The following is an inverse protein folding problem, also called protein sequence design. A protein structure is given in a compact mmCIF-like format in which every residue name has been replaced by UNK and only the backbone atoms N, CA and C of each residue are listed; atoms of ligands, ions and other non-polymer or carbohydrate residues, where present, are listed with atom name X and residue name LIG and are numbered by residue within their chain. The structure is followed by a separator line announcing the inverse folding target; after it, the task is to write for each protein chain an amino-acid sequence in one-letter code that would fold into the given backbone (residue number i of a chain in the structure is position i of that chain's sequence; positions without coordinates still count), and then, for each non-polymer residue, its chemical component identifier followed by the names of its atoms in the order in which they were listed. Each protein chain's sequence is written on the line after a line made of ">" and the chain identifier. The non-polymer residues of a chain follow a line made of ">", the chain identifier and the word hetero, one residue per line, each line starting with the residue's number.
data_IF_885220274555
#
_entry.id   IF_885220274555
#
_cell.length_a   1.000
_cell.length_b   1.000
_cell.length_c   1.000
_cell.angle_alpha   90.00
_cell.angle_beta   90.00
_cell.angle_gamma   90.00
#
_symmetry.space_group_name_H-M   'P 1'
#
loop_
_entity.id
_entity.type
_entity.pdbx_description
1 polymer ?
#
# COMPACT_ATOMS: atom_id res chain seq x y z
N UNK A 1 -8.78 7.18 24.51
CA UNK A 1 -8.12 6.92 23.06
C UNK A 1 -8.88 6.00 21.91
N UNK A 2 -8.64 6.74 20.85
CA UNK A 2 -9.41 6.07 20.10
C UNK A 2 -9.09 5.09 19.09
N UNK A 3 -9.25 3.93 18.76
CA UNK A 3 -8.46 2.66 17.78
C UNK A 3 -9.31 3.30 16.06
N UNK A 4 -8.15 3.94 15.41
CA UNK A 4 -9.16 4.44 14.04
C UNK A 4 -8.72 3.34 12.89
N UNK A 5 -8.10 2.23 13.26
CA UNK A 5 -8.30 0.94 12.40
C UNK A 5 -8.62 0.08 12.78
N UNK A 6 -9.16 -1.21 11.78
CA UNK A 6 -9.41 -2.38 12.07
C UNK A 6 -9.50 -3.51 10.81
N UNK A 7 -9.17 -4.38 11.00
CA UNK A 7 -9.72 -5.65 10.00
C UNK A 7 -10.26 -5.59 8.46
N UNK A 8 -11.39 -4.20 8.59
CA UNK A 8 -11.23 -3.86 6.78
C UNK A 8 -10.50 -2.73 6.71
N UNK A 9 -9.18 -2.14 7.32
CA UNK A 9 -8.92 -1.12 6.67
C UNK A 9 -7.85 -1.05 5.74
N UNK A 10 -8.41 -0.89 4.69
CA UNK A 10 -7.69 -0.92 3.14
C UNK A 10 -6.44 0.16 3.69
N UNK A 11 -4.70 0.32 3.24
CA UNK A 11 -4.04 0.83 3.20
C UNK A 11 -3.05 0.94 2.35
N UNK A 12 -2.82 2.21 1.67
CA UNK A 12 -1.77 2.81 0.70
C UNK A 12 -0.44 2.94 1.33
N UNK A 13 0.75 2.70 0.76
CA UNK A 13 1.46 3.42 1.07
C UNK A 13 2.49 4.00 0.42
N UNK A 14 2.83 5.58 0.65
CA UNK A 14 3.55 6.83 0.00
C UNK A 14 5.08 6.33 -0.20
N UNK A 15 5.62 6.41 -1.14
CA UNK A 15 6.64 6.19 -1.34
C UNK A 15 6.90 4.60 -0.82
N UNK A 16 6.38 4.21 -1.45
CA UNK A 16 6.33 2.24 -1.16
C UNK A 16 7.87 1.70 -2.04
N UNK A 17 8.11 2.20 -3.32
CA UNK A 17 9.02 2.01 -3.78
C UNK A 17 10.58 1.92 -3.54
N UNK A 18 10.71 3.37 -2.19
CA UNK A 18 11.56 2.88 -1.42
C UNK A 18 12.11 1.92 -0.37
N UNK A 19 13.15 1.96 0.15
CA UNK A 19 14.07 0.76 0.96
C UNK A 19 13.44 0.89 1.84
N UNK A 20 12.57 1.52 2.69
CA UNK A 20 11.75 1.67 4.21
C UNK A 20 10.37 1.01 3.97
N UNK A 21 10.20 2.29 2.62
CA UNK A 21 8.57 1.97 2.19
C UNK A 21 8.43 0.42 2.09
N UNK A 22 9.36 -0.16 0.97
CA UNK A 22 9.33 -1.88 0.55
C UNK A 22 9.50 -2.34 1.35
N UNK A 23 10.49 -2.21 2.76
CA UNK A 23 10.41 -2.50 3.74
C UNK A 23 9.29 -3.03 4.74
N UNK A 24 8.56 -2.12 5.08
CA UNK A 24 7.32 -2.01 5.95
C UNK A 24 6.80 -2.63 5.23
N UNK A 25 6.33 -2.37 3.90
CA UNK A 25 5.22 -3.05 3.06
C UNK A 25 5.41 -4.59 3.27
N UNK A 26 6.07 -5.52 3.29
CA UNK A 26 6.56 -6.27 2.85
C UNK A 26 6.25 -7.71 4.51
N UNK A 27 6.23 -6.23 5.58
CA UNK A 27 6.29 -6.26 6.85
C UNK A 27 4.50 -6.62 6.98
N UNK A 28 4.42 -5.76 6.21
CA UNK A 28 2.88 -5.39 6.68
C UNK A 28 1.99 -6.41 5.86
N UNK A 29 2.30 -6.97 5.16
CA UNK A 29 1.88 -7.64 4.06
C UNK A 29 1.90 -9.07 4.63
N UNK A 30 3.37 -9.38 5.84
CA UNK A 30 3.52 -10.87 5.80
C UNK A 30 2.70 -10.95 7.57
N UNK A 31 2.35 -9.50 7.96
CA UNK A 31 1.52 -9.11 9.28
C UNK A 31 0.16 -9.62 9.14
N UNK A 32 -0.30 -10.90 9.77
CA UNK A 32 -1.26 -11.24 9.82
C UNK A 32 -2.75 -10.55 9.22
N UNK A 33 -2.75 -10.67 8.18
CA UNK A 33 -3.86 -10.18 6.60
C UNK A 33 -3.66 -8.50 6.75
N UNK A 34 -2.51 -7.58 6.99
CA UNK A 34 -3.08 -6.61 6.89
C UNK A 34 -2.79 -5.89 5.25
N UNK A 35 -4.85 -5.15 5.00
CA UNK A 35 -4.99 -5.15 3.59
C UNK A 35 -4.11 -4.07 3.27
N UNK A 36 -2.91 -4.37 2.36
CA UNK A 36 -2.14 -3.13 2.04
C UNK A 36 -3.02 -3.56 0.25
N UNK A 37 -3.12 -2.58 -0.22
CA UNK A 37 -4.31 -2.02 -1.84
C UNK A 37 -3.04 -1.89 -2.63
N UNK A 38 -2.29 -1.10 -2.66
CA UNK A 38 -0.85 -0.63 -3.40
C UNK A 38 -0.16 0.52 -2.84
N UNK A 39 0.67 1.39 -3.67
CA UNK A 39 1.82 2.68 -3.46
C UNK A 39 1.93 3.70 -4.15
N UNK A 40 2.27 4.76 -3.75
CA UNK A 40 2.04 5.80 -4.32
C UNK A 40 2.96 5.88 -5.03
N UNK A 41 3.77 6.50 -6.36
CA UNK A 41 4.93 6.70 -6.59
C UNK A 41 4.59 7.88 -7.58
N UNK A 42 5.14 9.22 -7.80
CA UNK A 42 4.59 10.17 -9.11
C UNK A 42 5.47 9.68 -10.18
N UNK A 43 6.15 9.27 -10.15
CA UNK A 43 6.95 8.72 -11.50
C UNK A 43 6.95 8.07 -12.13
N UNK A 44 6.17 6.79 -11.03
CA UNK A 44 6.49 5.06 -11.62
C UNK A 44 4.66 4.45 -11.64
N UNK A 45 3.86 5.56 -11.46
CA UNK A 45 2.12 5.06 -11.44
C UNK A 45 1.85 4.46 -12.69
N UNK A 46 1.19 3.52 -12.72
CA UNK A 46 0.78 2.22 -13.56
C UNK A 46 1.61 1.20 -13.78
N UNK A 47 3.04 1.50 -12.65
CA UNK A 47 3.66 0.12 -12.50
C UNK A 47 2.98 -1.23 -11.28
N UNK A 48 3.42 -2.43 -11.47
CA UNK A 48 3.52 -3.05 -9.93
C UNK A 48 4.70 -3.37 -9.75
N UNK A 49 4.51 -3.49 -8.25
CA UNK A 49 5.41 -3.11 -6.99
C UNK A 49 5.23 -4.85 -6.51
N UNK A 50 6.59 -5.63 -6.61
CA UNK A 50 6.67 -7.09 -5.75
C UNK A 50 6.89 -7.04 -4.80
N UNK A 51 6.26 -8.13 -4.08
CA UNK A 51 6.46 -7.83 -2.14
C UNK A 51 7.51 -9.57 -2.65
N UNK A 52 8.35 -9.53 -1.35
CA UNK A 52 9.46 -10.82 -1.30
C UNK A 52 8.26 -11.86 -1.26
N UNK A 53 7.01 -12.18 -0.62
CA UNK A 53 5.85 -13.16 -0.65
C UNK A 53 5.58 -14.11 -2.08
N UNK A 54 5.67 -12.72 -3.10
CA UNK A 54 5.54 -12.92 -4.56
C UNK A 54 4.10 -12.17 -4.58
N UNK A 55 3.49 -11.30 -3.82
CA UNK A 55 2.20 -10.60 -4.38
C UNK A 55 2.36 -9.41 -5.33
N UNK A 56 1.68 -9.05 -5.90
CA UNK A 56 1.66 -7.70 -6.10
C UNK A 56 0.99 -6.56 -6.32
N UNK A 57 1.36 -5.51 -5.73
CA UNK A 57 0.50 -4.47 -5.90
C UNK A 57 1.17 -3.19 -6.65
N UNK A 58 -0.13 -2.86 -7.00
CA UNK A 58 -0.10 -1.43 -8.08
C UNK A 58 0.61 -0.44 -7.35
N UNK A 59 0.93 0.46 -8.19
CA UNK A 59 1.92 1.75 -7.93
C UNK A 59 0.78 2.52 -8.67
N UNK A 60 0.58 3.91 -8.24
CA UNK A 60 -0.80 5.40 -8.61
C UNK A 60 0.34 5.94 -8.56
N UNK A 61 -0.26 7.23 -9.46
CA UNK A 61 0.58 8.68 -9.19
C UNK A 61 0.36 9.42 -8.66
N UNK A 62 -0.85 9.33 -7.82
CA UNK A 62 -1.29 10.40 -6.90
C UNK A 62 -2.15 9.35 -5.60
N UNK A 63 -2.13 9.96 -4.65
CA UNK A 63 -2.91 9.46 -3.43
C UNK A 63 -4.57 9.22 -3.98
N UNK A 64 -5.45 10.18 -4.89
CA UNK A 64 -6.49 10.24 -4.89
C UNK A 64 -7.30 9.78 -5.75
N UNK A 65 -5.99 8.71 -6.70
CA UNK A 65 -6.04 7.99 -7.89
C UNK A 65 -5.98 6.75 -6.75
N UNK A 66 -5.14 6.73 -6.58
CA UNK A 66 -5.27 4.99 -5.54
C UNK A 66 -6.05 4.94 -4.66
N UNK A 67 -6.77 5.70 -3.87
CA UNK A 67 -8.12 5.71 -3.30
C UNK A 67 -9.19 5.55 -3.89
N UNK A 68 -9.34 6.23 -5.41
CA UNK A 68 -10.66 5.74 -6.30
C UNK A 68 -10.46 4.27 -6.39
N UNK A 69 -9.14 3.74 -7.13
CA UNK A 69 -8.89 2.63 -7.33
C UNK A 69 -9.26 1.16 -6.69
N UNK A 70 -8.71 1.45 -5.47
CA UNK A 70 -8.78 0.43 -4.60
C UNK A 70 -9.70 0.99 -3.37
N UNK A 71 -10.22 1.69 -3.20
CA UNK A 71 -11.04 1.77 -1.74
C UNK A 71 -10.29 2.25 -0.76
N UNK A 72 -8.88 2.51 -0.75
CA UNK A 72 -8.15 2.49 0.60
C UNK A 72 -8.63 3.88 1.47
N UNK A 73 -8.90 3.64 2.76
CA UNK A 73 -9.35 4.21 4.02
C UNK A 73 -8.12 4.71 4.70
N UNK A 74 -6.72 4.33 4.35
CA UNK A 74 -5.84 5.15 5.20
C UNK A 74 -4.48 4.60 4.37
N UNK A 75 -3.85 6.00 4.39
CA UNK A 75 -2.45 6.17 3.92
C UNK A 75 -1.52 6.78 4.03
#
# INVERSE_FOLDING_TARGET
>A
MSILIDKNTKVLTQGMTGNTGSFHTNQALAYFGTQMVGGIHPKKGGEMWKADNGQELPIFASVAEGKEKTGATAS
#
